data_IF_246970810016
#
_entry.id   IF_246970810016
#
_cell.length_a   1.000
_cell.length_b   1.000
_cell.length_c   1.000
_cell.angle_alpha   90.00
_cell.angle_beta   90.00
_cell.angle_gamma   90.00
#
_symmetry.space_group_name_H-M   'P 1'
#
loop_
_entity.id
_entity.type
_entity.pdbx_description
1 polymer ?
#
# COMPACT_ATOMS: atom_id res chain seq x y z
N UNK A 1 -5.96 15.60 19.49
CA UNK A 1 -6.45 14.70 17.70
C UNK A 1 -5.56 15.01 17.27
N UNK A 2 -5.03 13.79 16.66
CA UNK A 2 -3.55 14.05 15.22
C UNK A 2 -3.27 13.10 15.12
N UNK A 3 -3.79 12.20 14.01
CA UNK A 3 -3.04 11.13 12.80
C UNK A 3 -2.32 11.58 11.63
N UNK A 4 -1.10 11.06 12.10
CA UNK A 4 -0.71 11.45 10.93
C UNK A 4 -0.59 9.85 10.07
N UNK A 5 -0.62 9.64 9.19
CA UNK A 5 -0.05 8.46 8.49
C UNK A 5 0.41 8.67 6.69
N UNK A 6 1.79 8.62 6.39
CA UNK A 6 2.25 8.51 5.32
C UNK A 6 2.45 7.34 4.46
N UNK A 7 2.92 6.71 3.39
CA UNK A 7 3.22 5.85 2.75
C UNK A 7 4.17 5.94 1.72
N UNK A 8 4.94 5.04 1.68
CA UNK A 8 6.02 5.62 -0.05
C UNK A 8 5.94 4.09 -0.46
N UNK A 9 6.47 4.04 -2.12
CA UNK A 9 6.41 2.86 -2.22
C UNK A 9 6.97 2.94 -3.07
N UNK A 10 8.07 3.08 -3.82
CA UNK A 10 8.94 2.82 -4.81
C UNK A 10 9.41 1.68 -5.41
N UNK A 11 8.42 1.67 -6.89
CA UNK A 11 8.74 -0.15 -7.94
C UNK A 11 9.30 0.50 -9.04
N UNK A 12 9.88 -0.39 -9.30
CA UNK A 12 10.07 -0.76 -11.03
C UNK A 12 9.65 -1.50 -11.64
N UNK A 13 9.08 -0.68 -12.60
CA UNK A 13 8.04 -1.82 -13.85
C UNK A 13 8.59 -1.66 -15.17
N UNK A 14 8.17 -3.31 -15.70
CA UNK A 14 9.00 -3.10 -17.25
C UNK A 14 7.53 -3.90 -17.83
N UNK A 15 7.51 -3.04 -19.08
CA UNK A 15 6.58 -2.48 -19.61
C UNK A 15 6.93 -3.47 -21.04
N UNK A 16 5.99 -4.35 -21.08
CA UNK A 16 6.11 -5.70 -22.04
C UNK A 16 5.57 -5.64 -23.50
N UNK A 17 4.86 -4.81 -23.21
CA UNK A 17 3.59 -4.59 -24.18
C UNK A 17 2.96 -3.02 -23.94
N UNK A 18 2.14 -1.98 -25.01
CA UNK A 18 1.78 -0.99 -24.65
C UNK A 18 0.61 -0.97 -23.97
N UNK A 19 -0.43 -2.23 -23.88
CA UNK A 19 -1.00 -2.48 -22.53
C UNK A 19 -0.55 -3.28 -21.31
N UNK A 20 0.17 -3.98 -21.10
CA UNK A 20 0.81 -5.14 -20.19
C UNK A 20 2.05 -4.29 -19.59
N UNK A 21 1.88 -4.24 -18.32
CA UNK A 21 3.46 -3.84 -17.66
C UNK A 21 3.19 -4.87 -16.14
N UNK A 22 4.86 -5.41 -16.02
CA UNK A 22 4.65 -6.26 -14.24
C UNK A 22 6.12 -5.17 -14.19
N UNK A 23 5.76 -5.31 -12.46
CA UNK A 23 7.20 -4.78 -11.76
C UNK A 23 7.13 -5.38 -10.63
N UNK A 24 8.20 -5.11 -9.96
CA UNK A 24 8.62 -5.63 -8.45
C UNK A 24 8.82 -3.52 -7.33
N UNK A 25 8.27 -4.30 -6.34
CA UNK A 25 8.29 -2.26 -5.37
C UNK A 25 8.39 -2.58 -4.48
N UNK A 26 8.57 -1.76 -2.97
CA UNK A 26 8.93 -1.84 -1.53
C UNK A 26 8.35 -1.17 -1.26
N UNK A 27 7.68 -1.55 -0.14
CA UNK A 27 6.48 -0.36 0.72
C UNK A 27 7.00 -0.27 2.00
N UNK A 28 6.79 1.26 2.13
CA UNK A 28 7.00 2.14 3.52
C UNK A 28 5.90 2.63 4.16
N UNK A 29 5.52 2.09 4.95
CA UNK A 29 4.39 2.73 5.49
C UNK A 29 4.83 3.95 7.46
N UNK A 30 4.47 4.38 7.33
CA UNK A 30 4.81 5.02 9.06
C UNK A 30 3.96 5.94 9.18
N UNK A 31 2.83 5.96 10.41
CA UNK A 31 1.58 5.62 10.96
C UNK A 31 1.77 5.94 12.98
N UNK A 32 1.60 7.56 12.86
CA UNK A 32 1.75 7.77 14.45
C UNK A 32 0.94 8.63 14.53
N UNK A 33 -0.01 8.14 16.22
CA UNK A 33 -0.74 8.76 16.53
C UNK A 33 -0.58 9.11 17.54
N UNK A 34 -0.72 10.53 18.24
CA UNK A 34 0.02 11.46 19.76
C UNK A 34 -0.99 10.45 20.57
N UNK A 35 0.22 10.03 20.97
CA UNK A 35 -0.21 9.19 22.63
C UNK A 35 -0.90 7.90 22.75
N UNK A 36 -0.71 6.77 21.12
CA UNK A 36 -1.76 5.68 21.32
C UNK A 36 -0.60 4.97 20.91
N UNK A 37 -0.04 4.97 19.70
CA UNK A 37 0.56 3.79 19.11
C UNK A 37 1.93 4.35 17.79
N UNK A 38 2.73 3.52 17.69
CA UNK A 38 3.51 4.04 16.38
C UNK A 38 3.96 2.46 15.65
N UNK A 39 3.39 2.89 14.64
CA UNK A 39 3.51 1.11 13.27
C UNK A 39 4.43 1.66 12.51
N UNK A 40 6.09 1.35 12.39
CA UNK A 40 6.40 1.19 11.09
C UNK A 40 6.09 -0.06 10.41
N UNK A 41 5.45 0.03 8.63
CA UNK A 41 5.13 -1.17 8.10
C UNK A 41 6.06 -1.40 7.11
N UNK A 42 7.03 -2.30 6.70
CA UNK A 42 8.14 -2.58 5.70
C UNK A 42 7.85 -3.54 4.39
N UNK A 43 7.59 -3.54 3.51
CA UNK A 43 7.66 -4.71 3.03
C UNK A 43 7.50 -4.95 1.18
N UNK A 44 7.63 -5.73 0.34
CA UNK A 44 7.72 -5.78 -0.91
C UNK A 44 6.44 -5.93 -1.53
N UNK A 45 6.32 -5.49 -3.02
CA UNK A 45 5.25 -5.83 -3.53
C UNK A 45 5.48 -6.31 -5.11
N UNK A 46 4.96 -7.16 -5.90
CA UNK A 46 4.52 -7.29 -6.90
C UNK A 46 2.95 -6.81 -7.70
N UNK A 47 3.58 -6.53 -9.13
CA UNK A 47 2.70 -5.47 -9.68
C UNK A 47 2.46 -5.58 -11.00
N UNK A 48 0.82 -6.38 -11.16
CA UNK A 48 0.67 -6.32 -12.48
C UNK A 48 -0.27 -4.84 -12.99
N UNK A 49 -0.06 -4.19 -14.57
CA UNK A 49 -0.59 -3.25 -14.88
C UNK A 49 -1.04 -3.63 -15.76
N UNK A 50 -2.51 -3.30 -16.29
CA UNK A 50 -3.14 -3.55 -17.73
C UNK A 50 -4.02 -2.07 -18.00
N UNK A 51 -3.36 -1.43 -19.32
CA UNK A 51 -3.36 -0.27 -20.00
C UNK A 51 -4.16 -0.41 -21.16
N UNK A 52 -5.50 -1.11 -21.04
CA UNK A 52 -6.12 -0.66 -22.58
C UNK A 52 -6.02 0.21 -23.24
N UNK A 53 -6.14 1.29 -22.75
CA UNK A 53 -5.98 2.77 -23.75
C UNK A 53 -4.76 3.57 -22.99
N UNK A 54 -4.25 4.36 -23.11
CA UNK A 54 -3.43 5.11 -22.59
C UNK A 54 -3.92 6.11 -21.21
N UNK A 55 -4.90 6.52 -21.01
CA UNK A 55 -5.35 7.22 -20.34
C UNK A 55 -6.11 6.11 -19.21
N UNK A 56 -6.35 4.99 -19.19
CA UNK A 56 -7.09 4.14 -18.18
C UNK A 56 -6.27 2.75 -17.55
N UNK A 57 -5.64 2.55 -16.62
CA UNK A 57 -5.07 1.97 -16.04
C UNK A 57 -5.98 1.01 -15.24
N UNK A 58 -5.48 -0.67 -14.93
CA UNK A 58 -6.30 -1.74 -14.09
C UNK A 58 -4.82 -1.96 -13.50
N UNK A 59 -4.60 -2.35 -12.34
CA UNK A 59 -3.81 -2.89 -11.55
C UNK A 59 -4.00 -3.82 -10.48
N UNK A 60 -3.42 -4.42 -10.31
CA UNK A 60 -3.26 -5.55 -9.44
C UNK A 60 -2.01 -5.67 -8.74
N UNK A 61 -1.95 -6.08 -7.44
CA UNK A 61 -0.63 -5.35 -6.23
C UNK A 61 -0.94 -6.00 -5.23
N UNK A 62 0.27 -6.92 -5.25
CA UNK A 62 0.11 -8.34 -4.17
C UNK A 62 1.53 -7.51 -3.35
N UNK A 63 1.35 -7.50 -2.08
CA UNK A 63 2.28 -6.65 -1.13
C UNK A 63 2.09 -7.59 -0.11
N UNK A 64 3.50 -7.82 0.28
CA UNK A 64 4.13 -8.38 1.67
C UNK A 64 4.48 -7.49 3.15
N UNK A 65 3.91 -7.86 3.70
CA UNK A 65 4.47 -6.47 4.75
C UNK A 65 4.31 -6.76 6.39
N UNK A 66 5.24 -6.29 6.48
CA UNK A 66 6.07 -6.84 8.07
C UNK A 66 5.97 -5.60 8.84
N UNK A 67 4.83 -5.40 10.05
CA UNK A 67 4.25 -5.08 10.42
C UNK A 67 4.86 -4.90 11.76
N UNK A 68 5.34 -3.92 12.70
CA UNK A 68 6.07 -3.53 13.68
C UNK A 68 5.20 -2.63 14.46
N UNK A 69 4.89 -3.33 15.43
CA UNK A 69 3.49 -2.55 16.12
C UNK A 69 4.36 -2.28 17.50
N UNK A 70 5.01 -1.40 18.22
CA UNK A 70 5.26 -0.62 19.46
C UNK A 70 4.01 0.30 20.17
N UNK A 71 3.69 -0.42 21.22
CA UNK A 71 2.30 0.24 22.21
C UNK A 71 3.27 1.05 23.08
N UNK A 72 2.72 2.13 23.65
CA UNK A 72 3.42 3.22 24.67
C UNK A 72 3.00 2.15 26.25
N UNK A 73 4.08 1.85 27.05
CA UNK A 73 3.99 0.89 27.73
C UNK A 73 3.44 1.45 29.14
N UNK A 74 2.55 2.24 29.22
CA UNK A 74 1.82 3.31 30.21
C UNK A 74 0.40 3.12 31.05
N UNK A 75 0.08 1.77 29.78
CA UNK A 75 -1.81 0.89 30.20
C UNK A 75 -1.41 -0.11 29.76
N UNK A 76 -0.70 -1.00 29.17
CA UNK A 76 -0.60 -2.30 28.68
C UNK A 76 0.81 -2.84 29.46
N UNK A 77 1.28 -4.23 30.03
CA UNK A 77 2.41 -5.53 29.29
C UNK A 77 2.40 -6.16 28.37
N UNK A 78 3.24 -6.03 27.27
CA UNK A 78 3.51 -7.00 26.79
C UNK A 78 2.71 -7.00 25.50
N UNK A 79 2.68 -6.40 24.81
CA UNK A 79 2.32 -6.56 23.18
C UNK A 79 3.08 -5.85 21.91
N UNK A 80 3.70 -6.02 21.84
CA UNK A 80 5.02 -5.76 20.44
C UNK A 80 4.61 -7.46 19.73
N UNK A 81 3.79 -6.62 19.19
CA UNK A 81 3.44 -7.62 18.02
C UNK A 81 3.67 -7.50 16.85
N UNK A 82 4.65 -7.95 16.14
CA UNK A 82 5.08 -8.25 14.32
C UNK A 82 4.72 -9.73 14.03
N UNK A 83 3.71 -9.24 12.58
CA UNK A 83 3.36 -10.05 12.17
C UNK A 83 3.69 -9.94 10.62
N UNK A 84 3.85 -10.73 9.45
CA UNK A 84 3.38 -10.80 8.32
C UNK A 84 2.20 -10.46 7.85
N UNK A 85 1.74 -9.56 7.23
CA UNK A 85 0.47 -9.79 6.49
C UNK A 85 0.58 -9.17 5.24
N UNK A 86 -0.13 -10.53 4.24
CA UNK A 86 -0.47 -10.46 2.89
C UNK A 86 -1.68 -9.32 2.47
N UNK A 87 -1.41 -8.56 1.28
CA UNK A 87 -2.56 -7.57 0.94
C UNK A 87 -2.47 -7.79 -0.23
N UNK A 88 -3.66 -8.02 -1.24
CA UNK A 88 -3.82 -8.03 -2.62
C UNK A 88 -4.81 -7.21 -2.97
N UNK A 89 -4.58 -6.19 -3.21
CA UNK A 89 -5.12 -5.12 -4.41
C UNK A 89 -5.26 -5.02 -5.47
N UNK A 90 -6.76 -5.09 -5.86
CA UNK A 90 -7.28 -4.53 -7.38
C UNK A 90 -7.49 -2.86 -7.03
N UNK A 91 -6.64 -2.03 -8.64
CA UNK A 91 -6.85 -0.79 -8.67
C UNK A 91 -7.40 -0.32 -10.41
N UNK A 92 -8.45 0.55 -10.38
CA UNK A 92 -8.09 1.67 -11.38
C UNK A 92 -7.96 2.76 -11.42
N UNK A 93 -7.13 3.22 -12.11
CA UNK A 93 -6.65 4.78 -12.17
C UNK A 93 -7.11 5.08 -13.76
N UNK A 94 -6.65 7.00 -13.62
CA UNK A 94 -6.75 6.99 -14.42
C UNK A 94 -5.09 8.38 -14.37
N UNK A 95 -4.57 7.47 -16.44
CA UNK A 95 -3.27 8.22 -16.26
C UNK A 95 -3.07 9.32 -17.20
N UNK A 96 -2.75 10.60 -16.48
CA UNK A 96 -2.51 11.94 -17.68
C UNK A 96 -0.79 12.20 -17.63
N UNK A 97 -0.34 11.92 -18.73
CA UNK A 97 0.89 12.02 -19.25
C UNK A 97 1.83 11.07 -18.01
N UNK A 98 2.50 11.35 -16.97
CA UNK A 98 3.71 10.70 -16.13
C UNK A 98 2.99 10.41 -15.26
N UNK A 99 1.38 10.58 -14.47
CA UNK A 99 1.17 10.78 -13.32
C UNK A 99 -0.11 10.14 -13.54
N UNK A 100 -0.18 8.82 -12.78
CA UNK A 100 -1.69 8.03 -12.68
C UNK A 100 -2.21 8.09 -11.35
N UNK A 101 -3.68 8.59 -11.36
CA UNK A 101 -4.47 8.90 -10.03
C UNK A 101 -5.42 8.07 -9.56
N UNK A 102 -5.91 7.54 -9.19
CA UNK A 102 -6.69 6.04 -8.82
C UNK A 102 -7.07 5.32 -7.86
N UNK A 103 -8.09 4.85 -7.21
CA UNK A 103 -8.49 3.72 -6.04
C UNK A 103 -8.21 2.50 -6.14
N UNK A 104 -7.38 1.48 -5.32
CA UNK A 104 -7.78 0.33 -5.15
C UNK A 104 -7.99 -0.22 -3.96
N UNK A 105 -8.87 -1.35 -4.18
CA UNK A 105 -9.53 -2.27 -3.04
C UNK A 105 -8.34 -3.22 -2.34
N UNK A 106 -8.47 -3.49 -1.54
CA UNK A 106 -7.65 -4.91 -0.55
C UNK A 106 -8.57 -5.76 -0.65
N UNK A 107 -8.10 -7.30 -1.53
CA UNK A 107 -9.16 -7.90 -1.53
C UNK A 107 -8.78 -8.97 -0.32
N UNK A 108 -7.86 -8.50 0.17
CA UNK A 108 -7.69 -9.89 1.81
C UNK A 108 -7.98 -8.91 3.09
N UNK A 109 -8.71 -7.29 2.99
CA UNK A 109 -9.01 -6.59 3.77
C UNK A 109 -9.76 -7.59 4.92
N UNK A 110 -9.23 -7.47 5.92
CA UNK A 110 -9.98 -7.78 7.57
C UNK A 110 -9.93 -7.09 8.36
N UNK A 111 -10.97 -6.50 9.19
CA UNK A 111 -11.65 -5.23 10.24
C UNK A 111 -10.32 -5.40 11.09
N UNK A 112 -10.22 -6.65 11.49
CA UNK A 112 -9.60 -7.30 12.73
C UNK A 112 -7.63 -7.11 13.02
N UNK A 113 -7.52 -6.87 12.18
CA UNK A 113 -5.54 -7.37 11.33
C UNK A 113 -5.49 -6.39 10.18
N UNK A 114 -6.28 -5.73 9.07
CA UNK A 114 -6.27 -4.50 8.18
C UNK A 114 -5.13 -3.33 9.05
N UNK A 115 -4.02 -2.92 8.20
CA UNK A 115 -3.51 -1.75 8.30
C UNK A 115 -3.87 -0.21 8.15
N UNK A 116 -5.03 -0.85 7.26
CA UNK A 116 -5.56 0.00 6.74
C UNK A 116 -6.76 0.56 7.34
N UNK A 117 -7.20 1.66 7.85
CA UNK A 117 -9.02 2.08 8.11
C UNK A 117 -9.90 1.87 7.23
N UNK A 118 -9.83 1.23 6.21
CA UNK A 118 -10.67 1.84 4.85
C UNK A 118 -9.99 0.58 3.97
N UNK A 119 -10.86 -0.92 3.29
CA UNK A 119 -10.12 -1.02 2.28
C UNK A 119 -10.34 -0.86 0.70
N UNK A 120 -10.78 0.71 1.01
CA UNK A 120 -10.66 1.43 -0.34
C UNK A 120 -9.32 2.40 -0.15
N UNK A 121 -8.77 2.57 -0.90
CA UNK A 121 -7.22 3.48 -0.59
C UNK A 121 -7.09 4.31 -2.22
N UNK A 122 -7.27 5.77 -2.13
CA UNK A 122 -6.40 6.51 -3.55
C UNK A 122 -4.98 5.84 -3.48
N UNK A 123 -4.91 6.25 -4.60
CA UNK A 123 -3.06 6.16 -4.90
C UNK A 123 -2.97 6.94 -5.69
N UNK A 124 -1.61 7.81 -6.19
CA UNK A 124 -0.56 8.32 -6.80
C UNK A 124 0.53 7.46 -7.09
N UNK A 125 0.88 7.38 -8.51
CA UNK A 125 1.78 6.85 -9.52
C UNK A 125 2.47 7.66 -9.89
N UNK A 126 4.00 7.93 -9.94
CA UNK A 126 4.50 8.86 -10.72
C UNK A 126 5.56 7.76 -11.16
N UNK A 127 5.25 8.19 -13.05
CA UNK A 127 6.67 7.50 -14.02
C UNK A 127 7.82 8.58 -14.51
N UNK A 128 8.93 7.50 -14.28
CA UNK A 128 10.33 8.57 -14.78
C UNK A 128 10.56 7.89 -15.86
#
# INVERSE_FOLDING_TARGET
>A
DGFFSGSLAPAAVYRFNPTVSAGVGLNAIYSKQKNVFKSTVLGGSLIGLFNPVNQFQISTEFEQLYVDRNFDERFVSNVDDSYWYPALFLGVGYISNNIAFGIRYDLLYNENKSIYNNAWMPFVRVFF
#
